data_IF_709423674208
#
_entry.id   IF_709423674208
#
_cell.length_a   1.000
_cell.length_b   1.000
_cell.length_c   1.000
_cell.angle_alpha   90.00
_cell.angle_beta   90.00
_cell.angle_gamma   90.00
#
_symmetry.space_group_name_H-M   'P 1'
#
loop_
_entity.id
_entity.type
_entity.pdbx_description
1 polymer ?
#
# COMPACT_ATOMS: atom_id res chain seq x y z
N UNK A 1 5.82 -28.53 14.11
CA UNK A 1 4.97 -27.23 14.21
C UNK A 1 5.98 -26.15 13.73
N UNK A 2 5.10 -25.33 12.90
CA UNK A 2 6.13 -24.03 12.49
C UNK A 2 5.98 -22.93 13.70
N UNK A 3 6.59 -22.29 13.94
CA UNK A 3 6.49 -20.59 14.37
C UNK A 3 7.71 -19.77 14.04
N UNK A 4 7.25 -18.84 14.11
CA UNK A 4 7.99 -17.30 13.64
C UNK A 4 7.89 -16.26 15.09
N UNK A 5 8.34 -14.90 14.78
CA UNK A 5 8.15 -14.53 15.60
C UNK A 5 8.42 -13.34 14.77
N UNK A 6 7.20 -12.04 14.61
CA UNK A 6 7.07 -10.48 14.42
C UNK A 6 7.91 -9.55 15.38
N UNK A 7 8.66 -8.74 15.32
CA UNK A 7 8.76 -7.88 15.77
C UNK A 7 9.07 -6.32 14.92
N UNK A 8 8.80 -5.19 16.13
CA UNK A 8 8.43 -3.79 15.24
C UNK A 8 8.58 -2.87 16.48
N UNK A 9 9.04 -1.95 16.20
CA UNK A 9 8.95 -0.92 16.94
C UNK A 9 7.60 0.07 17.13
N UNK A 10 7.76 0.25 18.25
CA UNK A 10 6.22 0.93 19.03
C UNK A 10 6.30 2.49 18.13
N UNK A 11 7.34 3.10 17.39
CA UNK A 11 6.89 3.92 16.68
C UNK A 11 6.27 3.55 15.27
N UNK A 12 5.38 2.49 15.21
CA UNK A 12 4.70 1.60 14.31
C UNK A 12 3.31 1.44 13.99
N UNK A 13 2.71 2.72 14.71
CA UNK A 13 1.71 2.54 15.22
C UNK A 13 0.68 1.74 14.18
N UNK A 14 0.64 2.49 13.03
CA UNK A 14 -0.85 1.78 11.62
C UNK A 14 0.06 0.83 11.58
N UNK A 15 1.63 0.51 11.41
CA UNK A 15 1.93 -0.84 11.20
C UNK A 15 1.63 -1.97 12.03
N UNK A 16 1.44 -1.95 13.31
CA UNK A 16 1.01 -2.99 14.04
C UNK A 16 -0.17 -2.63 13.95
N UNK A 17 -1.17 -2.02 13.80
CA UNK A 17 -2.71 -2.10 14.05
C UNK A 17 -3.09 -2.68 12.73
N UNK A 18 -2.41 -2.84 12.03
CA UNK A 18 -2.40 -3.48 10.55
C UNK A 18 -2.33 -5.26 10.68
N UNK A 19 -1.02 -5.39 11.02
CA UNK A 19 -0.47 -6.61 11.14
C UNK A 19 -1.81 -7.47 12.29
N UNK A 20 -1.76 -6.61 13.37
CA UNK A 20 -2.76 -7.58 14.50
C UNK A 20 -3.88 -7.97 13.83
N UNK A 21 -4.56 -6.80 12.46
CA UNK A 21 -6.05 -6.62 12.26
C UNK A 21 -5.62 -7.93 11.41
N UNK A 22 -5.19 -8.24 10.93
CA UNK A 22 -4.15 -9.70 9.96
C UNK A 22 -4.22 -11.07 10.45
N UNK A 23 -3.78 -10.87 11.68
CA UNK A 23 -3.32 -11.82 12.68
C UNK A 23 -4.81 -12.32 12.91
N UNK A 24 -5.48 -11.46 13.48
CA UNK A 24 -7.01 -12.01 14.56
C UNK A 24 -7.58 -12.76 13.14
N UNK A 25 -7.48 -12.11 12.12
CA UNK A 25 -8.41 -12.74 10.96
C UNK A 25 -7.56 -14.18 9.95
N UNK A 26 -6.51 -14.72 10.31
CA UNK A 26 -5.98 -15.55 10.21
C UNK A 26 -6.56 -17.06 10.70
N UNK A 27 -7.07 -18.05 9.45
CA UNK A 27 -7.29 -19.15 10.18
C UNK A 27 -6.01 -20.13 10.43
N UNK A 28 -5.97 -21.23 11.57
CA UNK A 28 -5.01 -21.72 11.54
C UNK A 28 -3.61 -21.14 11.61
N UNK A 29 -3.51 -20.32 12.51
CA UNK A 29 -2.50 -19.64 13.27
C UNK A 29 -2.65 -19.04 14.72
N UNK A 30 -2.30 -19.73 15.42
CA UNK A 30 -1.89 -19.31 16.91
C UNK A 30 -0.86 -18.02 17.33
N UNK A 31 -1.39 -16.83 17.88
CA UNK A 31 -0.24 -16.26 17.87
C UNK A 31 -0.34 -15.56 19.48
N UNK A 32 0.72 -14.80 20.36
CA UNK A 32 0.92 -14.05 21.67
C UNK A 32 2.03 -13.28 21.24
N UNK A 33 1.37 -12.43 21.73
CA UNK A 33 2.17 -11.35 22.21
C UNK A 33 2.86 -10.64 23.14
N UNK A 34 4.30 -10.44 23.10
CA UNK A 34 5.01 -9.89 24.19
C UNK A 34 5.33 -8.16 24.20
N UNK A 35 5.91 -7.56 25.02
CA UNK A 35 5.94 -6.20 24.50
C UNK A 35 6.60 -5.34 25.84
N UNK A 36 8.00 -4.92 24.93
CA UNK A 36 8.31 -3.80 25.90
C UNK A 36 7.68 -2.10 25.84
N UNK A 37 8.63 -1.23 26.44
CA UNK A 37 8.25 -0.24 26.33
C UNK A 37 8.58 0.65 24.86
N UNK A 38 9.59 -0.02 24.10
CA UNK A 38 9.59 0.72 22.78
C UNK A 38 9.40 -0.54 21.41
N UNK A 39 8.99 -1.79 22.02
CA UNK A 39 9.44 -2.48 20.94
C UNK A 39 7.97 -3.70 21.28
N UNK A 40 6.99 -4.59 20.08
CA UNK A 40 6.23 -5.26 20.11
C UNK A 40 6.63 -6.75 19.54
N UNK A 41 6.61 -7.44 20.29
CA UNK A 41 7.04 -9.20 19.77
C UNK A 41 5.60 -10.12 19.49
N UNK A 42 5.95 -10.56 18.22
CA UNK A 42 4.20 -11.56 18.17
C UNK A 42 4.77 -13.07 17.61
N UNK A 43 4.63 -13.93 18.69
CA UNK A 43 4.87 -15.11 18.59
C UNK A 43 4.13 -16.18 17.84
N UNK A 44 4.41 -16.70 16.61
CA UNK A 44 3.79 -17.27 16.11
C UNK A 44 3.51 -18.81 15.66
N UNK A 45 2.33 -19.54 15.60
CA UNK A 45 2.77 -20.83 15.93
C UNK A 45 1.28 -21.53 15.02
N UNK A 46 1.47 -22.21 13.68
CA UNK A 46 1.10 -23.15 13.20
C UNK A 46 1.15 -24.85 12.81
N UNK A 47 0.14 -25.32 12.47
CA UNK A 47 0.36 -27.20 12.63
C UNK A 47 1.32 -26.85 11.37
N UNK A 48 2.32 -27.97 11.15
CA UNK A 48 3.13 -28.46 10.08
C UNK A 48 2.46 -28.40 8.46
N UNK A 49 0.69 -29.25 8.39
CA UNK A 49 0.24 -29.48 7.37
C UNK A 49 0.03 -28.06 6.57
N UNK A 50 -0.17 -27.01 7.25
CA UNK A 50 -0.71 -25.57 6.59
C UNK A 50 0.84 -24.79 6.14
N UNK A 51 1.50 -25.55 7.14
CA UNK A 51 2.90 -23.78 7.39
C UNK A 51 2.90 -23.28 5.93
N UNK A 52 3.31 -23.85 5.19
CA UNK A 52 3.86 -22.95 3.88
C UNK A 52 2.83 -21.65 3.42
N UNK A 53 1.14 -22.37 3.69
CA UNK A 53 -0.18 -21.44 3.28
C UNK A 53 0.18 -20.20 4.24
N UNK A 54 0.25 -20.53 5.77
CA UNK A 54 0.41 -19.83 6.78
C UNK A 54 1.71 -18.90 6.31
N UNK A 55 2.65 -19.25 6.17
CA UNK A 55 4.52 -18.89 5.84
C UNK A 55 3.94 -17.54 4.33
N UNK A 56 3.77 -18.19 3.69
CA UNK A 56 3.13 -17.12 2.38
C UNK A 56 2.04 -15.83 3.16
N UNK A 57 0.59 -16.11 3.79
CA UNK A 57 -0.34 -15.49 4.32
C UNK A 57 0.70 -14.39 5.23
N UNK A 58 1.97 -14.83 5.82
CA UNK A 58 2.17 -13.59 6.34
C UNK A 58 3.09 -12.80 5.42
N UNK A 59 3.56 -13.44 4.86
CA UNK A 59 4.68 -12.54 3.25
C UNK A 59 4.29 -11.46 2.48
N UNK A 60 2.64 -12.14 2.54
CA UNK A 60 1.74 -10.73 1.72
C UNK A 60 1.24 -10.13 2.76
N UNK A 61 1.24 -9.93 3.87
CA UNK A 61 0.91 -9.70 4.75
C UNK A 61 1.99 -8.18 5.30
N UNK A 62 3.21 -8.76 5.33
CA UNK A 62 4.51 -8.34 5.60
C UNK A 62 5.24 -7.20 4.56
N UNK A 63 4.58 -7.84 3.41
CA UNK A 63 4.63 -7.17 1.58
C UNK A 63 4.07 -5.79 1.59
N UNK A 64 2.65 -6.00 2.77
CA UNK A 64 1.94 -4.78 3.03
C UNK A 64 2.21 -3.88 3.66
N UNK A 65 3.01 -4.32 4.24
CA UNK A 65 3.75 -3.34 5.91
C UNK A 65 4.88 -2.59 4.97
N UNK A 66 5.66 -2.98 4.18
CA UNK A 66 6.93 -2.31 4.00
C UNK A 66 6.20 -1.79 2.54
N UNK A 67 5.87 -2.21 1.51
CA UNK A 67 5.55 -1.48 0.12
C UNK A 67 4.54 -0.52 0.14
N UNK A 68 3.27 -0.79 1.03
CA UNK A 68 2.67 0.70 1.63
C UNK A 68 3.19 1.40 2.82
N UNK A 69 2.86 0.85 3.86
CA UNK A 69 3.41 2.12 5.74
C UNK A 69 4.56 2.10 5.15
N UNK A 70 5.68 1.74 4.93
CA UNK A 70 6.80 1.81 5.44
C UNK A 70 7.44 2.63 3.85
N UNK A 71 7.19 2.47 2.95
CA UNK A 71 6.99 2.52 1.20
C UNK A 71 6.34 4.77 1.64
N UNK A 72 5.24 4.63 2.10
CA UNK A 72 4.15 6.20 2.48
C UNK A 72 5.13 7.02 3.69
N UNK A 73 5.97 6.71 4.25
CA UNK A 73 6.59 7.31 5.39
C UNK A 73 8.00 7.77 4.69
N UNK A 74 8.70 7.28 4.11
CA UNK A 74 9.65 6.62 3.36
C UNK A 74 9.75 8.49 2.16
N UNK A 75 8.24 8.32 1.54
CA UNK A 75 7.90 9.56 0.78
C UNK A 75 7.72 10.80 1.40
N UNK A 76 7.12 10.49 2.71
CA UNK A 76 6.32 11.63 3.19
C UNK A 76 7.20 12.53 3.88
N UNK A 77 8.43 11.74 4.27
CA UNK A 77 9.69 12.20 4.99
C UNK A 77 10.61 13.17 3.47
N UNK A 78 10.55 12.84 2.47
CA UNK A 78 11.10 13.79 1.31
C UNK A 78 10.78 14.27 0.53
N UNK A 79 8.64 14.65 0.35
CA UNK A 79 8.52 14.97 -0.31
C UNK A 79 7.56 16.76 0.42
N UNK A 80 7.47 17.54 -0.46
CA UNK A 80 6.62 19.01 -0.23
C UNK A 80 5.20 18.59 -0.03
N UNK A 81 4.68 17.47 0.28
CA UNK A 81 3.40 17.07 0.33
C UNK A 81 2.21 17.56 1.02
N UNK A 82 2.46 18.04 2.22
CA UNK A 82 1.58 18.86 3.11
C UNK A 82 1.20 20.36 2.69
N UNK A 83 0.13 20.51 2.51
CA UNK A 83 -1.59 20.15 2.99
C UNK A 83 -1.62 19.06 1.98
N UNK A 84 -2.20 17.61 2.34
CA UNK A 84 -2.74 16.59 1.60
C UNK A 84 -4.01 17.20 0.34
N UNK A 85 -3.54 16.89 -0.52
CA UNK A 85 -4.64 17.12 -1.57
C UNK A 85 -5.29 16.24 -2.29
N UNK A 86 -5.83 15.73 -3.00
CA UNK A 86 -6.77 15.13 -4.08
C UNK A 86 -5.52 14.70 -4.99
N UNK A 87 -4.83 15.72 -5.40
CA UNK A 87 -4.06 15.59 -6.82
C UNK A 87 -2.74 14.90 -5.94
N UNK A 88 -2.12 15.08 -5.10
CA UNK A 88 -1.44 14.84 -4.14
C UNK A 88 -1.27 13.20 -3.81
N UNK A 89 -2.28 12.99 -3.37
CA UNK A 89 -2.40 11.48 -2.67
C UNK A 89 -2.58 11.09 -4.24
N UNK A 90 -3.06 11.14 -5.40
CA UNK A 90 -3.23 10.48 -6.28
C UNK A 90 -1.92 10.59 -6.82
N UNK A 91 -0.55 11.12 -6.78
CA UNK A 91 0.58 11.20 -7.06
C UNK A 91 1.09 10.56 -5.88
N UNK A 92 0.93 10.66 -4.65
CA UNK A 92 1.54 9.41 -3.93
C UNK A 92 1.18 7.79 -4.32
N UNK A 93 -0.21 7.59 -4.60
CA UNK A 93 -0.70 6.58 -4.69
C UNK A 93 -0.16 6.23 -5.92
N UNK A 94 0.04 7.04 -7.56
CA UNK A 94 1.21 6.51 -8.33
C UNK A 94 2.77 5.96 -7.49
N UNK A 95 3.01 6.58 -7.46
CA UNK A 95 4.49 6.90 -6.44
C UNK A 95 4.45 5.04 -5.54
N UNK A 96 3.81 5.30 -5.05
CA UNK A 96 3.37 3.55 -4.25
C UNK A 96 3.25 2.42 -5.03
N UNK A 97 2.62 2.77 -6.15
CA UNK A 97 2.55 1.16 -6.97
C UNK A 97 3.23 0.99 -7.96
N UNK A 98 4.35 2.04 -8.38
CA UNK A 98 5.00 2.15 -9.17
C UNK A 98 6.71 0.82 -8.98
N UNK A 99 6.55 0.18 -10.11
CA UNK A 99 7.41 -0.75 -10.28
C UNK A 99 7.02 -2.03 -9.12
N UNK A 100 5.88 -2.55 -8.98
CA UNK A 100 5.40 -3.38 -7.38
C UNK A 100 6.09 -4.67 -7.80
N UNK A 101 6.41 -5.28 -9.05
CA UNK A 101 6.91 -6.45 -9.37
C UNK A 101 8.67 -6.72 -8.98
N UNK A 102 9.05 -5.49 -9.25
CA UNK A 102 10.49 -5.59 -8.62
C UNK A 102 10.47 -5.50 -6.85
N UNK A 103 9.42 -5.04 -6.43
CA UNK A 103 10.24 -4.50 -5.13
C UNK A 103 9.03 -5.83 -4.37
N UNK A 104 8.31 -6.36 -5.04
CA UNK A 104 7.79 -7.83 -4.48
C UNK A 104 8.69 -8.64 -4.57
N UNK A 105 9.15 -8.80 -4.90
CA UNK A 105 10.81 -9.56 -5.53
C UNK A 105 11.49 -9.64 -4.53
N UNK A 106 11.89 -8.17 -4.08
CA UNK A 106 12.96 -7.99 -3.16
C UNK A 106 12.62 -8.19 -1.74
N UNK A 107 11.23 -7.69 -1.48
CA UNK A 107 10.90 -8.27 -0.14
C UNK A 107 10.97 -9.78 0.38
N UNK A 108 10.33 -11.06 -1.24
CA UNK A 108 9.91 -12.06 -0.27
C UNK A 108 11.06 -12.53 -0.65
N UNK A 109 11.95 -12.02 -1.52
CA UNK A 109 13.42 -12.49 -1.33
C UNK A 109 14.22 -12.32 0.25
N UNK A 110 13.76 -11.79 0.73
CA UNK A 110 14.07 -10.68 2.01
C UNK A 110 13.55 -11.74 2.89
N UNK A 111 12.21 -11.87 3.06
CA UNK A 111 12.00 -12.57 3.96
C UNK A 111 11.85 -14.32 3.96
N UNK A 112 12.12 -14.80 2.56
CA UNK A 112 12.51 -16.11 2.58
C UNK A 112 13.87 -16.42 3.23
N UNK A 113 14.88 -15.65 3.36
CA UNK A 113 15.99 -15.17 3.95
C UNK A 113 15.76 -15.17 5.62
N UNK A 114 15.38 -15.11 6.62
CA UNK A 114 15.04 -14.28 7.59
C UNK A 114 14.76 -15.01 8.47
N UNK A 115 15.09 -15.03 9.68
CA UNK A 115 14.72 -16.52 10.52
C UNK A 115 13.68 -15.81 11.50
N UNK A 116 13.84 -14.68 11.69
CA UNK A 116 12.68 -13.98 12.25
C UNK A 116 12.58 -12.53 11.54
N UNK A 117 11.46 -11.91 11.35
CA UNK A 117 10.39 -11.11 11.05
C UNK A 117 10.61 -9.57 11.92
N UNK A 118 11.72 -9.21 11.99
CA UNK A 118 12.37 -7.75 12.64
C UNK A 118 11.96 -6.94 11.20
N UNK A 119 10.51 -6.42 11.61
CA UNK A 119 10.26 -5.23 10.39
C UNK A 119 11.00 -4.34 10.12
N UNK A 120 11.15 -3.62 11.16
CA UNK A 120 12.04 -1.96 11.21
C UNK A 120 13.52 -2.26 10.74
N UNK A 121 13.95 -3.61 11.53
CA UNK A 121 15.45 -3.75 11.06
C UNK A 121 15.44 -4.33 9.77
N UNK A 122 14.88 -4.95 9.14
CA UNK A 122 14.82 -5.82 8.02
C UNK A 122 14.55 -4.55 6.68
N UNK A 123 13.56 -3.58 7.52
CA UNK A 123 13.72 -2.34 6.51
C UNK A 123 14.85 -1.75 5.94
N UNK A 124 15.78 -1.38 7.54
CA UNK A 124 16.50 -0.23 7.63
C UNK A 124 17.96 -1.20 7.19
N UNK A 125 18.01 -2.49 7.36
CA UNK A 125 19.46 -2.85 7.08
C UNK A 125 19.58 -3.93 5.86
N UNK A 126 18.33 -4.49 5.36
CA UNK A 126 17.66 -6.00 4.35
C UNK A 126 17.86 -5.30 3.04
N UNK A 127 17.09 -4.10 3.15
CA UNK A 127 15.61 -3.27 2.11
C UNK A 127 16.53 -2.18 1.27
N UNK A 128 17.80 -1.99 1.42
CA UNK A 128 18.69 -0.98 0.87
C UNK A 128 17.94 -0.73 -0.59
N UNK A 129 18.37 -1.80 -1.64
CA UNK A 129 17.81 -1.48 -3.18
C UNK A 129 16.42 -1.18 -3.30
N UNK A 130 15.24 -1.13 -2.36
CA UNK A 130 14.35 -0.44 -2.55
C UNK A 130 14.16 1.04 -2.10
N UNK A 131 15.02 1.26 -0.68
CA UNK A 131 15.21 2.57 -0.80
C UNK A 131 16.09 3.46 -1.67
N UNK A 132 17.29 3.17 -2.10
CA UNK A 132 17.32 3.26 -3.40
C UNK A 132 17.00 3.80 -4.24
N UNK A 133 16.04 2.54 -5.41
CA UNK A 133 14.90 3.13 -6.22
C UNK A 133 13.47 4.19 -5.49
N UNK A 134 13.38 4.17 -4.00
CA UNK A 134 12.54 5.06 -3.82
C UNK A 134 13.23 6.46 -3.45
N UNK A 135 14.26 6.32 -3.37
CA UNK A 135 14.88 8.35 -3.33
C UNK A 135 15.21 8.65 -4.89
N UNK A 136 15.24 7.08 -5.84
CA UNK A 136 15.01 8.01 -7.41
C UNK A 136 14.00 8.66 -7.60
N UNK A 137 13.33 7.96 -7.44
CA UNK A 137 11.41 8.20 -7.50
C UNK A 137 11.33 9.56 -7.11
N UNK A 138 11.45 9.67 -5.90
CA UNK A 138 11.33 10.95 -5.03
C UNK A 138 11.86 12.21 -5.84
N UNK A 139 13.83 11.79 -6.00
CA UNK A 139 13.90 13.00 -6.49
C UNK A 139 13.09 13.43 -8.25
N UNK A 140 13.12 12.67 -8.46
CA UNK A 140 12.20 12.49 -10.17
C UNK A 140 10.90 13.05 -10.34
N UNK A 141 10.18 12.91 -9.17
CA UNK A 141 8.76 13.47 -8.61
C UNK A 141 9.12 14.77 -8.19
N UNK A 142 10.06 15.22 -6.70
CA UNK A 142 10.53 16.34 -6.64
C UNK A 142 10.87 17.57 -7.73
N UNK A 143 11.50 17.10 -8.73
CA UNK A 143 11.92 17.97 -9.76
C UNK A 143 10.71 18.03 -10.65
N UNK A 144 9.79 17.27 -10.88
CA UNK A 144 8.36 17.82 -11.57
C UNK A 144 7.99 18.69 -11.10
N UNK A 145 7.96 18.42 -9.80
CA UNK A 145 6.97 19.29 -8.52
C UNK A 145 7.48 20.79 -8.93
N UNK A 146 9.02 21.13 -8.60
CA UNK A 146 9.46 22.56 -8.57
C UNK A 146 8.99 22.93 -9.87
N UNK A 147 8.19 22.76 -10.75
CA UNK A 147 7.79 23.58 -11.43
C UNK A 147 6.00 23.41 -11.92
N UNK A 148 5.77 22.97 -10.98
CA UNK A 148 4.27 22.67 -10.90
C UNK A 148 3.65 24.01 -10.36
N UNK A 149 2.39 24.80 -10.74
CA UNK A 149 2.04 25.76 -10.32
C UNK A 149 0.30 25.41 -9.96
N UNK A 150 -0.32 24.18 -9.93
CA UNK A 150 -1.63 23.88 -9.97
C UNK A 150 -1.78 22.09 -9.90
N UNK A 151 -3.16 21.91 -9.23
CA UNK A 151 -3.15 20.69 -8.87
C UNK A 151 -3.12 19.55 -10.58
N UNK A 152 -3.50 20.37 -11.54
CA UNK A 152 -3.07 19.89 -12.65
C UNK A 152 -2.00 19.36 -12.97
N UNK A 153 -1.05 20.28 -12.90
CA UNK A 153 0.56 19.80 -13.84
C UNK A 153 0.60 18.86 -12.24
N UNK A 154 0.66 18.62 -10.95
CA UNK A 154 0.35 17.59 -10.04
C UNK A 154 0.23 15.82 -10.49
N UNK A 155 -1.14 16.05 -10.93
CA UNK A 155 -1.89 14.71 -12.05
C UNK A 155 -0.89 14.48 -13.00
N UNK A 156 -0.58 15.55 -13.90
CA UNK A 156 0.31 14.87 -15.17
C UNK A 156 1.60 14.03 -14.90
N UNK A 157 2.53 14.80 -13.38
CA UNK A 157 3.05 13.78 -13.10
C UNK A 157 2.86 12.91 -12.42
N UNK A 158 1.88 12.70 -11.84
CA UNK A 158 1.31 11.20 -11.20
C UNK A 158 1.25 10.43 -12.38
N UNK A 159 0.12 10.78 -13.59
CA UNK A 159 -0.16 9.95 -14.87
C UNK A 159 1.82 9.53 -15.43
N UNK A 160 2.69 10.40 -15.42
CA UNK A 160 3.90 10.23 -15.56
C UNK A 160 4.42 9.31 -14.99
N UNK A 161 4.60 9.07 -13.80
CA UNK A 161 5.11 8.03 -12.96
C UNK A 161 4.76 6.95 -13.32
N UNK A 162 3.23 6.98 -13.23
CA UNK A 162 2.26 5.77 -13.24
C UNK A 162 2.94 5.04 -14.79
N UNK A 163 3.89 5.65 -15.63
CA UNK A 163 3.67 5.04 -16.84
C UNK A 163 2.44 5.18 -18.12
N UNK A 164 2.92 5.03 -19.44
CA UNK A 164 2.06 5.04 -20.58
C UNK A 164 1.66 3.39 -20.51
N UNK A 165 1.83 2.43 -19.43
CA UNK A 165 0.93 0.84 -19.51
C UNK A 165 -0.51 1.04 -19.91
N UNK A 166 -0.64 1.80 -19.11
CA UNK A 166 -2.34 2.13 -19.44
C UNK A 166 -3.34 1.74 -18.38
N UNK A 167 -4.82 1.81 -18.48
CA UNK A 167 -5.72 1.20 -17.16
C UNK A 167 -5.91 -0.15 -17.83
N UNK A 168 -5.84 -1.01 -17.55
CA UNK A 168 -6.03 -2.41 -17.61
C UNK A 168 -7.69 -2.95 -16.91
N UNK A 169 -8.00 -2.27 -16.07
CA UNK A 169 -9.10 -3.01 -14.98
C UNK A 169 -10.17 -2.46 -15.18
N UNK A 170 -11.34 -2.97 -15.14
CA UNK A 170 -12.72 -2.53 -14.59
C UNK A 170 -12.95 -2.72 -13.35
N UNK A 171 -12.84 -1.69 -12.20
CA UNK A 171 -13.19 -1.65 -10.73
C UNK A 171 -14.34 -1.07 -10.61
N UNK A 172 -15.25 -1.59 -9.59
CA UNK A 172 -16.39 -1.12 -9.23
C UNK A 172 -16.61 -0.56 -8.21
N UNK A 173 -17.19 0.19 -7.44
CA UNK A 173 -17.37 0.87 -6.05
C UNK A 173 -18.39 1.56 -6.02
N UNK A 174 -19.04 0.96 -4.51
CA UNK A 174 -20.44 1.86 -3.46
C UNK A 174 -19.66 2.86 -2.92
N UNK A 175 -18.66 3.05 -2.90
CA UNK A 175 -17.56 4.23 -1.90
C UNK A 175 -17.23 3.74 -0.79
N UNK A 176 -17.79 2.84 -0.41
CA UNK A 176 -17.11 1.78 0.74
C UNK A 176 -16.29 0.94 0.47
N UNK A 177 -16.86 -0.34 -0.29
CA UNK A 177 -16.15 -1.09 -0.86
C UNK A 177 -15.66 -1.05 -2.40
N UNK A 178 -14.49 -2.08 -2.75
CA UNK A 178 -14.16 -1.82 -4.16
C UNK A 178 -13.82 -3.52 -4.47
N UNK A 179 -14.21 -3.86 -5.74
CA UNK A 179 -14.51 -4.70 -6.93
C UNK A 179 -13.54 -4.07 -7.86
N UNK A 180 -12.43 -5.52 -8.13
CA UNK A 180 -11.81 -5.45 -9.11
C UNK A 180 -12.86 -6.94 -9.97
N UNK A 181 -13.70 -5.84 -11.10
CA UNK A 181 -14.40 -6.68 -11.94
C UNK A 181 -13.53 -7.75 -12.74
N UNK A 182 -12.80 -7.01 -12.83
CA UNK A 182 -11.89 -7.78 -14.60
C UNK A 182 -11.23 -9.13 -13.74
N UNK A 183 -10.64 -8.66 -12.53
CA UNK A 183 -9.96 -10.09 -11.72
C UNK A 183 -10.88 -10.69 -10.83
N UNK A 184 -12.14 -10.53 -10.58
CA UNK A 184 -13.06 -11.15 -10.09
C UNK A 184 -12.60 -11.18 -8.58
N UNK A 185 -12.56 -10.16 -7.86
CA UNK A 185 -11.63 -10.27 -6.53
C UNK A 185 -12.31 -8.81 -5.32
N UNK A 186 -12.41 -9.08 -4.67
CA UNK A 186 -12.65 -7.75 -3.77
C UNK A 186 -11.32 -7.11 -3.60
N UNK A 187 -10.90 -5.49 -3.95
CA UNK A 187 -9.92 -4.78 -3.39
C UNK A 187 -9.46 -4.96 -1.85
N UNK A 188 -8.42 -4.89 -1.05
CA UNK A 188 -8.14 -4.45 0.01
C UNK A 188 -8.19 -3.01 0.36
N UNK A 189 -8.57 -2.46 1.27
CA UNK A 189 -9.06 -1.04 1.66
C UNK A 189 -8.13 -1.71 2.66
N UNK A 190 -6.88 -0.50 2.60
CA UNK A 190 -5.63 -0.23 3.57
C UNK A 190 -5.60 1.10 4.27
N UNK A 191 -5.61 1.39 5.17
CA UNK A 191 -6.19 2.59 6.37
C UNK A 191 -4.80 3.21 6.27
N UNK A 192 -4.22 4.02 5.05
CA UNK A 192 -3.17 4.81 4.83
C UNK A 192 -2.68 6.15 5.28
N UNK A 193 -4.00 7.29 4.54
CA UNK A 193 -3.60 8.70 5.11
C UNK A 193 -4.81 8.49 5.91
N UNK A 194 -5.75 8.05 6.98
CA UNK A 194 -6.89 8.65 7.76
C UNK A 194 -7.52 9.69 7.09
N UNK A 195 -7.89 9.65 5.85
CA UNK A 195 -8.99 9.82 5.11
C UNK A 195 -9.72 8.81 3.72
N UNK A 196 -10.83 8.45 4.43
CA UNK A 196 -11.70 7.47 3.51
C UNK A 196 -11.50 7.71 2.21
N UNK A 197 -11.74 8.54 2.05
CA UNK A 197 -11.36 8.86 0.46
C UNK A 197 -9.96 8.67 -0.27
N UNK A 198 -8.91 9.75 0.20
CA UNK A 198 -7.79 9.00 0.29
C UNK A 198 -7.04 7.44 -0.09
N UNK A 199 -7.82 6.59 0.81
CA UNK A 199 -7.63 5.05 1.17
C UNK A 199 -8.35 4.54 -0.22
N UNK A 200 -9.19 5.04 -0.08
CA UNK A 200 -10.23 4.37 -0.87
C UNK A 200 -9.83 4.60 -2.98
N UNK A 201 -9.09 6.20 -2.98
CA UNK A 201 -8.21 6.69 -4.34
C UNK A 201 -7.25 5.52 -4.33
N UNK A 202 -6.28 6.08 -3.45
CA UNK A 202 -4.77 4.43 -3.37
C UNK A 202 -5.25 3.15 -3.89
N UNK A 203 -6.50 2.67 -3.44
CA UNK A 203 -7.00 0.91 -3.36
C UNK A 203 -7.10 1.09 -4.90
N UNK A 204 -7.91 1.91 -5.61
CA UNK A 204 -8.38 2.02 -6.93
C UNK A 204 -6.83 2.17 -7.95
N UNK A 205 -6.09 3.57 -7.52
CA UNK A 205 -5.13 3.18 -8.64
C UNK A 205 -4.24 2.60 -8.11
N UNK A 206 -3.89 1.50 -7.61
CA UNK A 206 -3.49 0.17 -7.09
C UNK A 206 -3.92 -0.97 -8.22
N UNK A 207 -5.33 -0.77 -8.58
CA UNK A 207 -5.80 -1.38 -9.49
C UNK A 207 -5.51 -1.40 -11.44
N UNK A 208 -4.79 -0.30 -11.19
CA UNK A 208 -4.62 0.36 -12.49
C UNK A 208 -6.09 0.44 -13.44
N UNK A 209 -6.99 0.98 -13.41
CA UNK A 209 -8.46 0.87 -14.07
C UNK A 209 -8.23 1.68 -15.49
N UNK A 210 -8.74 1.05 -15.83
CA UNK A 210 -9.33 1.71 -17.15
C UNK A 210 -10.73 2.13 -17.30
N UNK A 211 -11.77 1.62 -16.71
CA UNK A 211 -13.15 2.09 -16.18
C UNK A 211 -13.48 2.34 -14.90
N UNK A 212 -14.09 3.12 -13.93
CA UNK A 212 -14.83 2.90 -12.56
C UNK A 212 -16.16 3.07 -12.73
N UNK A 213 -16.90 2.08 -12.37
CA UNK A 213 -18.01 1.83 -11.91
C UNK A 213 -19.00 2.41 -10.64
N UNK A 214 -19.36 4.01 -10.55
CA UNK A 214 -19.70 4.18 -9.23
C UNK A 214 -21.22 3.81 -8.71
N UNK A 215 -21.47 2.95 -8.14
CA UNK A 215 -22.69 2.51 -7.90
C UNK A 215 -23.13 3.06 -6.47
N UNK A 216 -24.07 3.79 -6.94
CA UNK A 216 -24.56 4.84 -5.61
C UNK A 216 -23.50 5.92 -4.68
N UNK A 217 -22.15 5.86 -5.34
CA UNK A 217 -21.23 6.24 -4.40
C UNK A 217 -21.30 7.76 -3.95
N UNK A 218 -21.60 8.38 -2.85
CA UNK A 218 -21.70 9.43 -2.45
C UNK A 218 -20.43 10.01 -2.19
N UNK A 219 -19.40 10.11 -3.47
CA UNK A 219 -18.02 10.83 -3.37
C UNK A 219 -18.29 12.14 -3.21
N UNK A 220 -16.93 13.09 -2.57
CA UNK A 220 -16.69 14.73 -2.67
C UNK A 220 -16.59 15.12 -4.39
N UNK A 221 -17.13 16.10 -4.40
CA UNK A 221 -16.68 17.05 -5.97
C UNK A 221 -14.96 16.42 -6.18
N UNK A 222 -14.02 16.98 -5.44
CA UNK A 222 -12.98 16.28 -5.18
C UNK A 222 -12.22 15.02 -5.55
N UNK A 223 -13.05 13.79 -5.41
CA UNK A 223 -12.54 12.99 -5.53
C UNK A 223 -13.11 12.61 -6.78
N UNK A 224 -14.67 12.76 -7.02
CA UNK A 224 -14.89 12.91 -8.40
C UNK A 224 -14.42 13.23 -9.95
N UNK A 225 -13.92 14.47 -9.21
CA UNK A 225 -12.85 15.15 -10.36
C UNK A 225 -11.57 14.18 -10.49
N UNK A 226 -11.09 13.87 -9.34
CA UNK A 226 -9.88 12.85 -9.40
C UNK A 226 -9.95 11.77 -10.15
N UNK A 227 -10.76 10.73 -9.78
CA UNK A 227 -11.64 9.74 -10.57
C UNK A 227 -11.39 9.86 -12.34
N UNK A 228 -11.78 11.03 -12.46
CA UNK A 228 -12.14 11.50 -13.42
C UNK A 228 -10.90 11.56 -14.44
N UNK A 229 -9.72 11.88 -14.15
CA UNK A 229 -8.16 12.41 -14.62
C UNK A 229 -7.63 10.68 -14.31
N UNK A 230 -8.05 10.15 -14.09
CA UNK A 230 -7.28 8.71 -13.44
C UNK A 230 -8.02 7.44 -14.73
N UNK A 231 -8.64 7.45 -14.97
CA UNK A 231 -9.84 6.21 -15.96
C UNK A 231 -11.08 7.21 -15.98
N UNK A 232 -11.49 6.10 -16.98
CA UNK A 232 -13.60 6.31 -17.12
C UNK A 232 -14.59 6.39 -16.54
N UNK A 233 -15.03 7.16 -15.95
CA UNK A 233 -16.20 7.27 -14.96
C UNK A 233 -17.42 7.15 -15.43
N UNK A 234 -17.91 5.81 -15.14
CA UNK A 234 -19.79 5.81 -15.28
C UNK A 234 -20.28 5.73 -13.97
N UNK A 235 -21.53 6.14 -14.02
CA UNK A 235 -22.53 6.34 -12.66
C UNK A 235 -23.28 5.46 -13.32
N UNK A 236 -23.63 4.14 -12.84
CA UNK A 236 -24.80 3.40 -12.23
C UNK A 236 -25.70 3.62 -10.96
N UNK A 237 -26.90 4.24 -11.74
CA UNK A 237 -27.84 4.83 -10.47
C UNK A 237 -29.15 3.70 -10.29
#
# INVERSE_FOLDING_TARGET
MWSNVISIGKEYDKEIEYILQKLRNAKDLSYASEESNTRLWLYLASNCDVAQKIENEIYDMLSVVFLSFMKLRFFLERLPIYPLTYAKCALLSSMLHFDSDFEENVVAKTLSQSMDYNVDGLFNFRMRPLKDAWGEICDVAARLLEGSRDDRDVFDVAGFISGSDGGKNLIATDGQAIDNVTKRRKVELVRLFDDKEYDLLNAIIKEKPCEIQLKNAKFSEGMRNTLRKIAKVVELY
#
